data_IF_706863851833
#
_entry.id   IF_706863851833
#
_cell.length_a   1.000
_cell.length_b   1.000
_cell.length_c   1.000
_cell.angle_alpha   90.00
_cell.angle_beta   90.00
_cell.angle_gamma   90.00
#
_symmetry.space_group_name_H-M   'P 1'
#
loop_
_entity.id
_entity.type
_entity.pdbx_description
1 polymer ?
#
# COMPACT_ATOMS: atom_id res chain seq x y z
N UNK A 1 -7.31 6.97 -8.36
CA UNK A 1 -5.96 6.71 -8.08
C UNK A 1 -6.58 5.41 -6.89
N UNK A 2 -7.18 5.68 -5.49
CA UNK A 2 -7.49 4.47 -4.92
C UNK A 2 -8.11 3.09 -5.62
N UNK A 3 -8.76 3.07 -6.42
CA UNK A 3 -9.04 1.75 -6.98
C UNK A 3 -8.10 1.26 -7.87
N UNK A 4 -7.32 2.37 -8.75
CA UNK A 4 -6.33 1.81 -9.30
C UNK A 4 -5.12 1.09 -8.41
N UNK A 5 -4.65 1.46 -7.53
CA UNK A 5 -3.75 1.26 -6.17
C UNK A 5 -4.41 -0.37 -5.83
N UNK A 6 -5.82 -0.41 -5.70
CA UNK A 6 -5.85 -1.65 -5.08
C UNK A 6 -5.51 -2.82 -6.06
N UNK A 7 -6.25 -2.67 -7.41
CA UNK A 7 -6.11 -3.10 -8.56
C UNK A 7 -4.73 -3.88 -8.68
N UNK A 8 -3.85 -2.52 -8.36
CA UNK A 8 -1.97 -3.25 -8.76
C UNK A 8 -2.06 -3.86 -7.59
N UNK A 9 -2.15 -3.68 -6.27
CA UNK A 9 -2.15 -4.79 -5.20
C UNK A 9 -2.21 -5.95 -5.47
N UNK A 10 -3.64 -6.18 -6.03
CA UNK A 10 -3.95 -7.48 -6.22
C UNK A 10 -3.45 -8.50 -7.03
N UNK A 11 -3.01 -7.44 -8.16
CA UNK A 11 -1.95 -8.01 -9.13
C UNK A 11 -0.56 -8.51 -8.88
N UNK A 12 -0.21 -7.63 -8.16
CA UNK A 12 1.14 -7.63 -7.65
C UNK A 12 1.12 -8.84 -6.56
N UNK A 13 0.26 -9.10 -5.61
CA UNK A 13 0.19 -10.24 -4.89
C UNK A 13 0.35 -12.09 -5.58
N UNK A 14 -0.30 -12.05 -6.92
CA UNK A 14 -0.51 -12.86 -7.39
C UNK A 14 0.60 -12.94 -8.51
N UNK A 15 1.46 -11.59 -8.86
CA UNK A 15 2.66 -11.84 -9.62
C UNK A 15 3.91 -11.98 -8.70
N UNK A 16 4.02 -11.63 -7.26
CA UNK A 16 5.09 -12.24 -6.67
C UNK A 16 4.91 -13.53 -6.17
N UNK A 17 3.96 -14.36 -6.27
CA UNK A 17 3.53 -15.35 -6.14
C UNK A 17 4.36 -16.20 -7.13
N UNK A 18 3.49 -15.90 -8.22
CA UNK A 18 3.83 -16.79 -9.34
C UNK A 18 5.20 -16.63 -10.09
N UNK A 19 5.53 -15.54 -9.96
CA UNK A 19 7.65 -15.35 -9.63
C UNK A 19 8.48 -16.14 -8.89
N UNK A 20 7.73 -16.30 -7.42
CA UNK A 20 8.78 -16.82 -6.24
C UNK A 20 8.38 -18.29 -6.54
N UNK A 21 7.22 -19.04 -7.33
CA UNK A 21 6.97 -19.75 -7.45
C UNK A 21 8.39 -20.64 -8.56
N UNK A 22 8.54 -19.36 -9.97
CA UNK A 22 9.43 -19.62 -10.47
C UNK A 22 10.76 -19.61 -10.16
N UNK A 23 11.18 -18.80 -9.29
CA UNK A 23 12.52 -19.16 -8.44
C UNK A 23 12.90 -20.43 -7.78
N UNK A 24 11.42 -20.83 -7.42
CA UNK A 24 11.54 -22.26 -6.78
C UNK A 24 11.68 -22.79 -7.41
N UNK A 25 11.49 -23.13 -8.69
CA UNK A 25 11.34 -24.51 -9.95
C UNK A 25 12.97 -24.02 -10.43
N UNK A 26 13.55 -22.90 -10.84
CA UNK A 26 14.79 -22.56 -11.71
C UNK A 26 16.07 -23.00 -10.28
N UNK A 27 15.87 -22.34 -8.91
CA UNK A 27 17.10 -22.93 -7.83
C UNK A 27 16.69 -23.45 -7.50
N UNK A 28 15.41 -24.79 -7.65
CA UNK A 28 15.40 -25.91 -7.10
C UNK A 28 16.25 -26.90 -7.69
N UNK A 29 16.58 -26.39 -8.87
CA UNK A 29 17.42 -27.51 -9.59
C UNK A 29 18.87 -27.99 -9.32
N UNK A 30 19.12 -26.50 -8.71
CA UNK A 30 20.70 -26.14 -8.12
C UNK A 30 20.44 -26.85 -6.44
N UNK A 31 19.43 -26.24 -5.64
CA UNK A 31 19.42 -26.85 -3.59
C UNK A 31 17.86 -27.26 -3.79
N UNK A 32 17.61 -28.32 -4.00
CA UNK A 32 16.14 -28.96 -4.23
C UNK A 32 15.99 -29.31 -2.60
N UNK A 33 16.84 -29.01 -1.72
CA UNK A 33 16.23 -29.18 -0.81
C UNK A 33 15.81 -28.23 0.70
N UNK A 34 16.55 -26.91 -0.12
CA UNK A 34 15.60 -25.83 0.21
C UNK A 34 14.50 -25.47 0.32
N UNK A 35 13.72 -25.88 -0.90
CA UNK A 35 11.94 -26.12 -1.04
C UNK A 35 11.55 -26.91 0.09
N UNK A 36 11.69 -27.77 0.80
CA UNK A 36 11.20 -28.72 1.83
C UNK A 36 11.49 -28.10 2.89
N UNK A 37 12.59 -27.20 3.26
CA UNK A 37 12.97 -26.22 4.42
C UNK A 37 12.25 -24.58 5.07
N UNK A 38 12.13 -24.23 3.34
CA UNK A 38 11.44 -23.08 3.69
C UNK A 38 9.91 -23.06 2.69
N UNK A 39 9.10 -23.07 3.29
CA UNK A 39 7.59 -22.96 3.19
C UNK A 39 7.09 -21.83 2.44
N UNK A 40 7.51 -20.56 3.13
CA UNK A 40 7.42 -18.98 2.62
C UNK A 40 8.31 -18.89 1.34
N UNK A 41 7.50 -18.23 0.40
CA UNK A 41 8.23 -17.89 -0.87
C UNK A 41 8.35 -16.28 -1.16
N UNK A 42 8.47 -15.47 0.09
CA UNK A 42 9.07 -14.32 0.00
C UNK A 42 10.75 -14.61 0.21
N UNK A 43 10.83 -14.94 1.82
CA UNK A 43 11.84 -15.82 2.41
C UNK A 43 12.38 -16.57 1.77
N UNK A 44 12.07 -17.51 0.52
CA UNK A 44 12.54 -18.14 -0.29
C UNK A 44 13.99 -17.20 -0.76
N UNK A 45 12.95 -16.72 -2.07
CA UNK A 45 13.88 -15.42 -2.67
C UNK A 45 15.59 -14.59 -2.22
N UNK A 46 15.10 -14.06 -0.85
CA UNK A 46 16.30 -13.63 0.04
C UNK A 46 16.76 -14.39 0.11
N UNK A 47 16.60 -15.52 0.50
CA UNK A 47 17.68 -16.99 0.75
C UNK A 47 18.62 -17.34 -0.68
N UNK A 48 17.93 -17.56 -2.09
CA UNK A 48 18.21 -17.33 -2.75
C UNK A 48 19.12 -16.54 -3.48
N UNK A 49 18.96 -15.53 -3.05
CA UNK A 49 20.17 -14.44 -3.32
C UNK A 49 21.06 -14.46 -2.40
N UNK A 50 20.97 -14.88 -0.90
CA UNK A 50 22.18 -14.22 -0.15
C UNK A 50 23.41 -15.83 -0.17
N UNK A 51 22.33 -17.10 -0.39
CA UNK A 51 23.28 -18.13 -0.87
C UNK A 51 23.82 -18.05 -2.19
N UNK A 52 23.66 -17.97 -3.14
CA UNK A 52 23.83 -17.82 -4.58
C UNK A 52 24.26 -19.53 -4.97
N UNK A 53 26.06 -19.38 -5.18
CA UNK A 53 26.07 -20.75 -4.84
C UNK A 53 26.30 -21.68 -3.95
N UNK A 54 26.06 -22.91 -4.00
CA UNK A 54 26.03 -24.09 -2.50
C UNK A 54 27.49 -24.18 -1.37
N UNK A 55 28.52 -23.98 -2.84
CA UNK A 55 29.90 -24.01 -2.60
C UNK A 55 30.53 -23.44 -1.83
N UNK A 56 29.93 -21.99 -1.64
CA UNK A 56 30.71 -20.93 -1.49
C UNK A 56 29.91 -20.90 0.19
N UNK A 57 29.11 -21.66 0.48
CA UNK A 57 28.36 -21.68 1.74
C UNK A 57 29.40 -22.16 2.82
N UNK A 58 29.97 -20.96 3.89
CA UNK A 58 30.35 -21.15 4.89
C UNK A 58 29.55 -20.64 6.19
N UNK A 59 30.29 -21.12 7.69
CA UNK A 59 29.55 -20.61 8.66
C UNK A 59 29.89 -19.29 8.97
N UNK A 60 30.60 -18.04 8.23
CA UNK A 60 29.94 -16.73 8.16
C UNK A 60 28.61 -16.43 7.54
N UNK A 61 28.41 -16.60 7.05
CA UNK A 61 26.83 -16.70 5.94
C UNK A 61 25.80 -17.33 7.01
N UNK A 62 25.82 -18.06 8.22
CA UNK A 62 25.27 -18.26 9.23
C UNK A 62 24.38 -16.87 9.58
N UNK A 63 25.08 -15.91 10.19
CA UNK A 63 24.72 -14.77 10.56
C UNK A 63 23.72 -14.59 9.34
N UNK A 64 23.79 -14.15 8.54
CA UNK A 64 23.04 -13.67 7.37
C UNK A 64 21.72 -14.76 6.82
N UNK A 65 21.66 -15.59 6.60
CA UNK A 65 20.86 -16.68 7.02
C UNK A 65 19.87 -16.99 8.30
N UNK A 66 20.13 -16.15 9.49
CA UNK A 66 20.00 -16.36 10.76
C UNK A 66 18.73 -15.04 10.89
N UNK A 67 19.69 -14.27 10.30
CA UNK A 67 18.35 -12.79 10.10
C UNK A 67 17.35 -12.89 8.93
N UNK A 68 17.49 -13.85 8.40
CA UNK A 68 16.25 -13.88 6.55
C UNK A 68 15.09 -14.72 7.45
N UNK A 69 15.89 -15.94 8.60
CA UNK A 69 15.17 -17.33 8.68
C UNK A 69 14.78 -16.80 9.79
N UNK A 70 14.71 -15.74 10.64
CA UNK A 70 14.48 -15.51 12.11
C UNK A 70 14.66 -16.50 13.19
N UNK A 71 15.33 -17.93 12.62
CA UNK A 71 15.05 -19.05 13.24
C UNK A 71 16.95 -19.76 12.83
N UNK A 72 16.99 -19.76 14.24
CA UNK A 72 18.82 -20.76 14.16
C UNK A 72 18.42 -22.15 13.89
N UNK A 73 17.97 -22.82 14.04
CA UNK A 73 17.22 -24.18 13.44
C UNK A 73 17.02 -24.44 12.24
N UNK A 74 16.29 -23.66 11.83
CA UNK A 74 16.62 -23.46 10.20
C UNK A 74 17.46 -23.21 9.50
N UNK A 75 18.45 -22.06 9.92
CA UNK A 75 19.82 -21.57 9.12
C UNK A 75 20.59 -23.04 9.02
N UNK A 76 20.53 -23.50 10.18
CA UNK A 76 21.53 -24.71 10.66
C UNK A 76 21.03 -26.04 9.44
N UNK A 77 19.88 -26.27 9.47
CA UNK A 77 19.56 -27.13 8.93
C UNK A 77 19.57 -26.98 7.27
N UNK A 78 19.87 -25.80 6.62
CA UNK A 78 20.10 -25.22 5.64
C UNK A 78 21.65 -25.40 5.17
N UNK A 79 22.24 -25.45 6.31
CA UNK A 79 24.03 -25.50 6.03
C UNK A 79 24.30 -26.60 6.26
N UNK A 80 23.40 -27.35 6.82
CA UNK A 80 23.64 -28.90 6.81
C UNK A 80 22.94 -29.56 5.62
N UNK A 81 21.96 -29.43 4.84
CA UNK A 81 21.34 -29.63 4.01
C UNK A 81 22.65 -28.57 2.36
N UNK A 82 23.19 -27.88 2.43
CA UNK A 82 24.09 -27.44 1.46
C UNK A 82 24.82 -28.56 1.41
N UNK A 83 25.94 -29.20 2.24
CA UNK A 83 26.61 -29.78 2.65
C UNK A 83 26.68 -31.53 2.24
N UNK A 84 25.12 -31.69 2.42
CA UNK A 84 23.95 -33.06 2.19
C UNK A 84 23.53 -32.67 0.28
N UNK A 85 23.39 -31.67 -0.14
CA UNK A 85 22.96 -31.23 -1.73
C UNK A 85 23.09 -32.34 -2.72
N UNK A 86 21.81 -33.27 -2.78
CA UNK A 86 22.41 -33.72 -4.17
C UNK A 86 21.78 -32.63 -5.56
N UNK A 87 21.87 -31.49 -5.57
CA UNK A 87 21.48 -31.01 -6.24
C UNK A 87 22.48 -30.64 -7.74
N UNK A 88 22.25 -30.12 -8.74
CA UNK A 88 23.48 -29.98 -10.24
C UNK A 88 24.06 -28.90 -9.54
N UNK A 89 25.28 -29.03 -9.97
CA UNK A 89 25.90 -27.87 -10.67
C UNK A 89 25.49 -26.64 -11.57
N UNK A 90 25.16 -25.43 -11.21
CA UNK A 90 24.90 -24.36 -12.27
C UNK A 90 25.90 -23.61 -12.93
N UNK A 91 25.53 -23.23 -14.23
CA UNK A 91 26.77 -22.30 -14.58
C UNK A 91 26.96 -21.14 -13.88
N UNK A 92 27.88 -20.29 -13.60
CA UNK A 92 27.63 -18.46 -13.48
C UNK A 92 26.31 -17.56 -14.38
N UNK A 93 26.43 -17.93 -15.35
CA UNK A 93 26.04 -17.36 -16.06
C UNK A 93 24.15 -17.46 -15.50
N UNK A 94 24.23 -18.01 -15.36
CA UNK A 94 22.36 -18.68 -14.93
C UNK A 94 22.40 -18.23 -13.29
N UNK A 95 23.33 -18.85 -12.55
CA UNK A 95 23.38 -18.01 -11.48
C UNK A 95 23.42 -16.34 -10.87
N UNK A 96 23.85 -15.73 -12.27
CA UNK A 96 23.60 -14.43 -12.00
C UNK A 96 22.47 -13.86 -12.60
N UNK A 97 21.85 -15.03 -13.56
CA UNK A 97 20.18 -14.70 -13.58
C UNK A 97 19.11 -14.86 -12.92
N UNK A 98 19.61 -15.59 -11.61
CA UNK A 98 18.49 -16.21 -10.69
C UNK A 98 18.63 -15.38 -9.85
N UNK A 99 19.56 -14.40 -9.54
CA UNK A 99 19.75 -13.91 -8.72
C UNK A 99 19.58 -12.32 -8.77
N UNK A 100 19.65 -12.27 -9.84
CA UNK A 100 19.05 -10.95 -10.73
C UNK A 100 17.28 -10.82 -10.61
N UNK A 101 16.52 -12.02 -11.10
CA UNK A 101 15.22 -12.33 -10.84
C UNK A 101 14.83 -12.02 -9.70
N UNK A 102 15.89 -12.98 -8.73
CA UNK A 102 15.23 -13.15 -7.15
C UNK A 102 15.30 -11.66 -6.46
N UNK A 103 16.17 -10.50 -6.91
CA UNK A 103 16.40 -8.95 -6.54
C UNK A 103 14.91 -8.41 -6.83
N UNK A 104 14.69 -8.96 -8.34
CA UNK A 104 13.07 -8.24 -8.93
C UNK A 104 12.32 -8.03 -8.01
N UNK A 105 11.67 -10.05 -7.45
CA UNK A 105 11.00 -10.35 -7.03
C UNK A 105 10.99 -9.76 -5.11
N UNK A 106 11.92 -9.56 -4.80
CA UNK A 106 12.12 -8.64 -3.24
C UNK A 106 11.61 -7.65 -3.38
N UNK A 107 12.17 -6.30 -4.42
CA UNK A 107 12.09 -5.68 -4.52
C UNK A 107 10.73 -4.96 -5.14
N UNK A 108 9.80 -6.31 -5.28
CA UNK A 108 8.58 -5.80 -5.85
C UNK A 108 7.51 -6.20 -4.33
N UNK A 109 8.14 -7.24 -3.55
CA UNK A 109 7.56 -7.39 -2.23
C UNK A 109 7.79 -5.83 -1.62
N UNK A 110 8.86 -4.99 -1.49
CA UNK A 110 9.14 -4.45 -1.54
C UNK A 110 8.12 -3.20 -1.70
N UNK A 111 7.80 -2.97 -2.71
CA UNK A 111 6.94 -1.86 -3.30
C UNK A 111 5.47 -2.14 -3.07
N UNK A 112 5.01 -3.65 -2.84
CA UNK A 112 4.34 -3.81 -1.98
C UNK A 112 3.70 -3.53 -0.57
N UNK A 113 4.27 -3.00 -0.22
CA UNK A 113 4.78 -2.91 1.36
C UNK A 113 4.35 -1.29 1.35
N UNK A 114 4.97 -0.60 0.37
CA UNK A 114 4.75 0.80 0.01
C UNK A 114 3.71 1.27 -0.06
N UNK A 115 3.23 0.24 -0.87
CA UNK A 115 1.73 0.86 -1.92
C UNK A 115 0.81 0.33 -1.18
N UNK A 116 0.68 -0.83 0.32
CA UNK A 116 -0.19 -0.84 1.60
C UNK A 116 -0.20 0.69 2.27
N UNK A 117 1.36 0.72 2.38
CA UNK A 117 0.64 2.29 3.29
C UNK A 117 0.72 3.22 2.62
N UNK A 118 0.68 3.42 1.18
CA UNK A 118 -0.21 4.65 0.50
C UNK A 118 -1.10 4.22 0.34
N UNK A 119 -2.03 3.38 0.21
CA UNK A 119 -3.01 2.66 0.55
C UNK A 119 -3.90 3.12 1.61
N UNK A 120 -3.48 3.01 2.67
CA UNK A 120 -3.60 3.25 4.06
C UNK A 120 -3.94 4.77 4.18
N UNK A 121 -2.55 6.01 4.01
CA UNK A 121 -2.35 7.18 3.73
C UNK A 121 -3.57 8.15 2.92
N UNK A 122 -3.90 7.23 1.73
CA UNK A 122 -4.99 8.12 0.99
C UNK A 122 -6.70 7.42 1.21
N UNK A 123 -6.63 6.42 1.91
CA UNK A 123 -7.67 5.64 2.17
C UNK A 123 -8.30 6.84 3.62
N UNK A 124 -7.94 7.07 4.92
CA UNK A 124 -7.64 7.87 5.84
C UNK A 124 -7.68 9.57 5.60
N UNK A 125 -7.73 9.81 4.16
CA UNK A 125 -8.16 11.33 3.48
C UNK A 125 -9.61 11.36 3.16
N UNK A 126 -10.26 9.83 2.46
CA UNK A 126 -11.27 9.69 1.38
C UNK A 126 -12.04 9.00 2.31
N UNK A 127 -11.97 8.20 2.95
CA UNK A 127 -13.20 7.53 3.85
C UNK A 127 -12.44 6.80 4.95
N UNK A 128 -12.56 7.72 6.21
CA UNK A 128 -11.89 7.40 7.00
C UNK A 128 -13.13 6.71 7.69
N UNK A 129 -14.48 6.43 7.85
CA UNK A 129 -15.28 5.88 8.51
C UNK A 129 -15.22 4.48 7.97
N UNK A 130 -15.41 4.28 6.84
CA UNK A 130 -15.45 3.00 6.11
C UNK A 130 -14.37 1.71 6.24
N UNK A 131 -12.70 2.96 6.03
CA UNK A 131 -11.69 2.25 7.02
C UNK A 131 -11.91 1.90 8.22
N UNK A 132 -11.90 2.62 9.46
CA UNK A 132 -12.30 2.26 10.58
C UNK A 132 -12.86 0.95 10.95
N UNK A 133 -14.53 0.98 9.95
CA UNK A 133 -15.11 -0.42 9.94
C UNK A 133 -14.61 -1.38 9.62
N UNK A 134 -14.34 -1.50 8.30
CA UNK A 134 -13.99 -2.98 7.69
C UNK A 134 -12.28 -3.45 7.80
N UNK A 135 -11.45 -2.24 7.23
CA UNK A 135 -10.21 -1.91 6.89
C UNK A 135 -9.89 -1.54 5.71
N UNK A 136 -8.89 -1.07 5.40
CA UNK A 136 -8.56 -0.34 4.04
C UNK A 136 -8.73 -0.74 3.24
N UNK A 137 -7.88 -2.29 3.13
CA UNK A 137 -7.80 -3.28 2.26
C UNK A 137 -9.49 -3.74 1.55
N UNK A 138 -9.93 -4.01 2.38
CA UNK A 138 -11.34 -4.42 2.07
C UNK A 138 -12.21 -3.19 1.75
N UNK A 139 -12.00 -2.32 2.43
CA UNK A 139 -12.89 -0.93 2.09
C UNK A 139 -12.40 -0.55 0.59
N UNK A 140 -11.32 -0.43 0.06
CA UNK A 140 -10.42 -0.03 -1.03
C UNK A 140 -11.07 -0.81 -2.11
N UNK A 141 -11.25 -2.24 -2.26
CA UNK A 141 -11.92 -3.21 -3.00
C UNK A 141 -13.11 -2.88 -3.47
N UNK A 142 -14.21 -2.86 -1.95
CA UNK A 142 -15.63 -2.64 -2.01
C UNK A 142 -15.67 -1.47 -3.23
N UNK A 143 -14.99 -0.62 -2.72
CA UNK A 143 -14.81 0.93 -3.73
C UNK A 143 -14.60 1.12 -4.99
N UNK A 144 -13.49 -0.12 -5.21
CA UNK A 144 -13.02 -0.51 -6.55
C UNK A 144 -14.03 -1.27 -7.88
N UNK A 145 -14.95 -2.03 -6.73
CA UNK A 145 -15.69 -2.89 -7.49
C UNK A 145 -17.39 -2.48 -8.16
N UNK A 146 -17.71 -1.23 -7.14
CA UNK A 146 -18.54 -0.36 -6.90
C UNK A 146 -18.00 1.23 -8.21
N UNK A 147 -16.37 1.19 -8.42
CA UNK A 147 -16.30 2.08 -9.45
C UNK A 147 -15.98 3.46 -9.33
N UNK A 148 -16.68 4.17 -7.85
CA UNK A 148 -16.57 5.08 -7.15
C UNK A 148 -16.98 5.15 -6.10
N UNK A 149 -16.73 5.97 -4.57
CA UNK A 149 -17.41 6.10 -3.43
C UNK A 149 -19.18 6.77 -3.85
N UNK A 150 -18.71 7.55 -4.31
CA UNK A 150 -20.56 8.00 -4.81
C UNK A 150 -21.68 7.13 -5.15
N UNK A 151 -20.87 6.02 -6.38
CA UNK A 151 -22.00 4.79 -6.51
C UNK A 151 -22.00 3.81 -5.96
N UNK A 152 -20.87 3.55 -4.66
CA UNK A 152 -21.04 2.71 -3.34
C UNK A 152 -21.84 3.21 -2.54
N UNK A 153 -22.14 4.83 -2.15
CA UNK A 153 -22.95 5.20 -1.40
C UNK A 153 -24.52 5.04 -1.72
N UNK A 154 -24.95 5.17 -3.26
CA UNK A 154 -25.97 4.63 -3.81
C UNK A 154 -26.40 3.51 -3.66
N UNK A 155 -25.45 2.31 -3.37
CA UNK A 155 -25.80 0.91 -3.71
C UNK A 155 -26.75 1.03 -2.30
N UNK A 156 -27.66 -0.10 -2.57
CA UNK A 156 -28.02 -0.66 -0.80
C UNK A 156 -27.46 -1.92 -0.28
N UNK A 157 -27.99 -1.39 0.99
CA UNK A 157 -27.07 -2.57 1.92
C UNK A 157 -26.84 -4.35 1.39
N UNK A 158 -28.18 -4.22 0.83
CA UNK A 158 -28.67 -6.12 -0.35
C UNK A 158 -27.10 -6.35 -1.09
N UNK A 159 -27.35 -4.92 -1.92
CA UNK A 159 -26.39 -5.06 -3.14
C UNK A 159 -24.44 -5.40 -2.09
N UNK A 160 -24.52 -4.12 -1.43
CA UNK A 160 -23.30 -4.47 -1.15
C UNK A 160 -22.51 -5.61 0.14
N UNK A 161 -23.83 -6.07 0.68
CA UNK A 161 -23.78 -7.79 1.30
C UNK A 161 -23.12 -8.50 -0.16
N UNK A 162 -23.48 -9.00 -1.20
CA UNK A 162 -23.22 -9.38 -2.38
C UNK A 162 -22.13 -9.22 -3.59
N UNK A 163 -21.33 -7.88 -3.09
CA UNK A 163 -20.64 -7.05 -4.23
C UNK A 163 -19.37 -8.01 -4.11
N UNK A 164 -19.09 -8.14 -5.54
CA UNK A 164 -17.89 -9.73 -6.07
C UNK A 164 -18.65 -10.70 -5.63
N UNK A 165 -19.89 -11.12 -5.42
CA UNK A 165 -20.32 -12.62 -5.47
C UNK A 165 -21.02 -12.66 -6.94
N UNK A 166 -21.58 -11.73 -7.67
CA UNK A 166 -22.38 -11.26 -8.54
C UNK A 166 -22.22 -12.88 -9.74
N UNK A 167 -21.68 -13.15 -10.14
CA UNK A 167 -21.14 -13.88 -11.10
C UNK A 167 -21.68 -15.37 -10.06
N UNK A 168 -21.48 -15.92 -9.14
CA UNK A 168 -22.01 -17.10 -8.57
C UNK A 168 -23.68 -16.96 -8.09
N UNK A 169 -24.08 -14.99 -7.73
CA UNK A 169 -25.57 -15.06 -7.56
C UNK A 169 -26.61 -15.26 -9.10
N UNK A 170 -25.65 -14.81 -9.99
CA UNK A 170 -26.76 -14.86 -11.17
C UNK A 170 -26.63 -16.37 -11.78
N UNK A 171 -25.97 -17.25 -11.50
CA UNK A 171 -25.66 -18.78 -11.66
C UNK A 171 -27.02 -19.21 -10.67
N UNK A 172 -26.77 -19.33 -9.44
CA UNK A 172 -27.89 -19.48 -8.70
C UNK A 172 -28.98 -19.00 -9.07
N UNK A 173 -29.84 -17.95 -9.07
CA UNK A 173 -30.40 -17.25 -10.10
C UNK A 173 -31.17 -18.24 -11.12
N UNK A 174 -30.24 -18.55 -12.20
CA UNK A 174 -30.58 -19.29 -13.43
C UNK A 174 -31.31 -20.40 -13.18
N UNK A 175 -30.17 -21.42 -12.29
CA UNK A 175 -30.76 -22.90 -11.99
C UNK A 175 -31.12 -22.84 -10.48
N UNK A 176 -32.05 -21.60 -9.74
CA UNK A 176 -33.06 -21.66 -9.01
C UNK A 176 -31.94 -22.51 -7.98
N UNK A 177 -30.79 -22.73 -7.66
CA UNK A 177 -30.29 -22.93 -6.55
C UNK A 177 -29.92 -21.81 -5.20
N UNK A 178 -29.17 -22.17 -3.94
CA UNK A 178 -29.34 -21.62 -3.35
C UNK A 178 -28.28 -20.20 -3.63
N UNK A 179 -28.90 -18.43 -2.93
CA UNK A 179 -28.29 -17.22 -3.46
C UNK A 179 -26.73 -17.37 -2.49
N UNK A 180 -25.70 -16.90 -2.96
CA UNK A 180 -24.22 -16.75 -1.80
C UNK A 180 -25.03 -15.31 -0.89
N UNK A 181 -24.71 -15.58 0.56
CA UNK A 181 -24.53 -15.15 1.80
C UNK A 181 -24.05 -13.48 2.04
N UNK A 182 -22.84 -13.68 1.17
CA UNK A 182 -21.68 -12.74 1.17
C UNK A 182 -20.61 -12.32 -0.30
N UNK A 183 -20.07 -11.39 -0.56
CA UNK A 183 -18.94 -11.57 -1.09
C UNK A 183 -17.87 -10.91 -0.49
N UNK A 184 -17.36 -9.68 -1.33
CA UNK A 184 -15.91 -9.25 -0.83
C UNK A 184 -16.23 -8.91 0.67
N UNK A 185 -16.71 -8.69 1.50
CA UNK A 185 -16.89 -8.13 3.06
C UNK A 185 -16.73 -9.86 3.53
N UNK A 186 -17.22 -10.73 2.65
CA UNK A 186 -16.66 -12.29 3.73
C UNK A 186 -15.43 -12.15 4.58
N UNK A 187 -13.88 -10.93 3.83
CA UNK A 187 -12.41 -11.11 4.01
C UNK A 187 -12.42 -9.90 5.19
N UNK A 188 -13.81 -9.70 6.12
CA UNK A 188 -13.56 -9.05 7.18
C UNK A 188 -13.26 -9.67 8.29
N UNK A 189 -12.23 -8.95 9.16
CA UNK A 189 -12.07 -9.79 10.39
C UNK A 189 -13.68 -10.30 10.87
N UNK A 190 -14.56 -9.40 11.18
CA UNK A 190 -15.27 -9.76 11.82
C UNK A 190 -16.16 -10.76 11.38
N UNK A 191 -16.18 -11.53 10.35
CA UNK A 191 -17.12 -12.38 9.58
C UNK A 191 -16.40 -13.64 10.01
N UNK A 192 -14.79 -13.75 10.07
CA UNK A 192 -14.30 -14.71 10.44
C UNK A 192 -14.35 -15.05 11.66
N UNK A 193 -14.42 -14.35 12.42
CA UNK A 193 -14.56 -14.95 13.67
C UNK A 193 -16.24 -15.32 14.36
N UNK A 194 -16.72 -15.03 13.49
CA UNK A 194 -18.36 -15.42 13.97
C UNK A 194 -18.32 -16.59 13.31
N UNK A 195 -19.20 -17.69 14.30
CA UNK A 195 -19.66 -18.49 14.30
C UNK A 195 -20.67 -19.26 12.64
N UNK A 196 -20.03 -20.39 11.70
CA UNK A 196 -20.48 -20.90 10.63
C UNK A 196 -22.47 -20.21 10.45
N UNK A 197 -22.72 -20.65 11.46
CA UNK A 197 -24.37 -20.26 11.54
C UNK A 197 -24.80 -18.60 11.38
N UNK A 198 -24.28 -17.97 12.13
CA UNK A 198 -24.04 -16.40 12.44
C UNK A 198 -23.53 -15.82 11.19
N UNK A 199 -22.93 -16.28 10.49
CA UNK A 199 -22.06 -15.49 9.59
C UNK A 199 -22.67 -14.53 8.41
N UNK A 200 -23.95 -15.19 8.14
CA UNK A 200 -24.50 -14.87 7.22
C UNK A 200 -25.50 -13.11 7.84
N UNK A 201 -26.10 -13.68 9.06
CA UNK A 201 -26.55 -12.55 10.07
C UNK A 201 -25.78 -11.52 10.04
N UNK A 202 -24.45 -11.41 10.43
CA UNK A 202 -23.22 -10.87 10.64
C UNK A 202 -23.18 -9.79 9.14
N UNK A 203 -23.01 -10.64 8.49
CA UNK A 203 -22.60 -10.07 6.63
C UNK A 203 -23.84 -9.09 6.51
N UNK A 204 -24.95 -9.17 6.87
CA UNK A 204 -26.08 -8.35 6.45
C UNK A 204 -26.36 -7.38 7.18
N UNK A 205 -26.18 -6.95 8.56
CA UNK A 205 -25.50 -6.06 9.79
C UNK A 205 -24.41 -5.26 9.17
N UNK A 206 -22.93 -5.79 9.14
CA UNK A 206 -22.22 -4.99 8.51
C UNK A 206 -22.29 -4.45 7.30
N UNK A 207 -23.10 -5.16 6.08
CA UNK A 207 -23.26 -4.22 5.14
C UNK A 207 -24.40 -2.92 5.21
N UNK A 208 -25.27 -3.38 5.97
CA UNK A 208 -25.81 -2.16 6.36
C UNK A 208 -25.11 -1.02 7.26
N UNK A 209 -24.12 -1.16 7.90
CA UNK A 209 -23.08 -0.24 8.29
C UNK A 209 -22.30 0.55 7.38
N UNK A 210 -21.78 -0.79 6.86
CA UNK A 210 -20.44 -0.41 5.57
C UNK A 210 -21.79 1.21 4.60
N UNK A 211 -22.90 0.72 4.36
CA UNK A 211 -23.26 1.72 3.32
C UNK A 211 -24.04 2.67 4.06
N UNK A 212 -23.95 2.83 5.29
CA UNK A 212 -24.24 4.58 6.31
C UNK A 212 -22.95 4.95 6.10
N UNK A 213 -22.03 4.06 6.55
CA UNK A 213 -20.37 4.94 6.31
C UNK A 213 -19.95 5.44 5.43
N UNK A 214 -20.09 4.56 3.93
CA UNK A 214 -19.88 4.87 2.51
C UNK A 214 -20.44 6.25 2.35
N UNK A 215 -22.20 6.80 2.70
CA UNK A 215 -22.85 7.55 2.69
C UNK A 215 -22.10 8.80 3.51
N UNK A 216 -21.89 8.73 4.39
CA UNK A 216 -21.22 9.74 5.75
C UNK A 216 -19.93 10.02 5.12
N UNK A 217 -18.77 9.08 4.33
CA UNK A 217 -17.69 9.74 3.79
C UNK A 217 -18.03 10.34 2.23
N UNK A 218 -19.07 9.90 1.53
CA UNK A 218 -19.36 10.57 0.49
C UNK A 218 -19.96 11.94 0.51
N UNK A 219 -20.25 12.03 1.61
CA UNK A 219 -21.16 13.41 1.83
C UNK A 219 -21.19 14.42 2.40
N UNK A 220 -20.01 13.88 3.29
CA UNK A 220 -19.37 15.02 4.43
C UNK A 220 -18.29 15.80 3.90
N UNK A 221 -18.59 17.02 4.40
CA UNK A 221 -17.50 17.92 3.82
C UNK A 221 -15.83 17.54 4.83
N UNK A 222 -16.13 17.38 5.91
CA UNK A 222 -15.17 17.32 6.77
C UNK A 222 -15.53 15.57 6.94
N UNK A 223 -14.38 14.97 6.48
CA UNK A 223 -14.59 13.30 7.00
C UNK A 223 -13.67 13.24 8.30
N UNK A 224 -14.30 12.45 9.41
CA UNK A 224 -14.36 12.10 10.46
C UNK A 224 -14.14 10.98 10.66
N UNK A 225 -13.31 10.32 11.83
CA UNK A 225 -13.48 8.81 11.74
C UNK A 225 -14.18 8.21 12.67
N UNK A 226 -14.73 9.53 13.87
CA UNK A 226 -15.87 9.14 14.95
C UNK A 226 -16.70 8.30 14.32
N UNK A 227 -17.32 7.82 13.62
CA UNK A 227 -18.39 7.25 12.90
C UNK A 227 -17.97 6.04 12.90
N UNK A 228 -16.84 5.90 12.20
CA UNK A 228 -16.73 4.45 11.78
C UNK A 228 -16.41 3.97 13.11
N UNK A 229 -15.53 4.13 13.97
CA UNK A 229 -15.71 3.94 15.25
C UNK A 229 -16.77 3.07 16.36
N UNK A 230 -17.32 4.39 16.41
CA UNK A 230 -19.13 3.73 16.79
C UNK A 230 -19.57 3.01 16.43
N UNK A 231 -19.67 2.90 15.06
CA UNK A 231 -19.83 1.91 14.19
C UNK A 231 -19.30 0.50 14.15
N UNK A 232 -17.78 0.62 14.26
CA UNK A 232 -17.56 -0.66 14.68
C UNK A 232 -17.47 -1.24 15.97
N UNK A 233 -17.83 -0.43 17.18
CA UNK A 233 -18.50 -0.80 18.62
C UNK A 233 -19.56 -1.61 18.26
N UNK A 234 -20.84 -1.02 17.58
CA UNK A 234 -21.63 -1.64 17.43
C UNK A 234 -21.86 -3.11 16.59
N UNK A 235 -20.87 -2.95 15.66
CA UNK A 235 -21.26 -4.90 15.23
C UNK A 235 -20.12 -5.63 16.47
N UNK A 236 -19.02 -5.03 17.09
CA UNK A 236 -18.47 -5.74 18.17
C UNK A 236 -19.90 -6.23 19.12
N UNK A 237 -20.46 -5.29 19.59
CA UNK A 237 -21.59 -5.93 20.48
C UNK A 237 -22.52 -7.04 19.74
N UNK A 238 -23.12 -6.75 18.52
CA UNK A 238 -23.72 -7.23 17.91
C UNK A 238 -23.25 -8.66 17.74
N UNK A 239 -21.72 -8.80 17.90
CA UNK A 239 -20.67 -10.23 17.28
C UNK A 239 -20.87 -10.79 19.39
N UNK A 240 -20.54 -10.01 20.24
CA UNK A 240 -20.78 -10.99 21.10
C UNK A 240 -22.50 -10.99 22.24
N UNK A 241 -23.25 -10.31 21.27
CA UNK A 241 -24.77 -10.88 21.54
C UNK A 241 -24.77 -12.25 21.11
N UNK A 242 -24.47 -12.57 19.85
CA UNK A 242 -24.54 -13.82 19.34
C UNK A 242 -23.57 -15.06 19.95
N UNK A 243 -22.33 -14.59 20.83
CA UNK A 243 -21.38 -14.99 21.89
C UNK A 243 -22.29 -15.08 23.73
N UNK A 244 -22.71 -14.21 23.78
CA UNK A 244 -22.76 -14.18 25.45
C UNK A 244 -24.39 -14.01 25.48
N UNK A 245 -24.91 -13.60 24.76
CA UNK A 245 -26.25 -13.13 24.63
C UNK A 245 -27.01 -11.64 25.27
N UNK A 246 -25.54 -11.21 25.48
CA UNK A 246 -26.21 -9.53 26.20
C UNK A 246 -26.38 -8.50 25.08
N UNK A 247 -27.48 -7.88 25.86
CA UNK A 247 -28.36 -7.06 24.55
C UNK A 247 -27.81 -6.00 24.23
N UNK A 248 -27.12 -5.58 22.71
CA UNK A 248 -26.72 -4.41 21.78
C UNK A 248 -27.13 -3.33 22.39
N UNK A 249 -26.34 -2.33 22.07
CA UNK A 249 -26.96 -0.90 22.49
C UNK A 249 -28.07 -0.41 21.66
N UNK A 250 -29.10 0.75 21.80
CA UNK A 250 -30.00 1.16 20.67
C UNK A 250 -29.03 2.03 19.81
N UNK A 251 -29.03 1.76 18.49
CA UNK A 251 -28.96 2.60 17.77
C UNK A 251 -28.74 3.78 17.44
N UNK A 252 -29.62 4.67 17.94
CA UNK A 252 -29.66 5.77 18.09
C UNK A 252 -29.53 6.75 19.36
N UNK A 253 -28.72 5.97 20.39
CA UNK A 253 -28.16 6.56 21.28
C UNK A 253 -26.34 6.76 21.25
N UNK A 254 -26.56 5.93 20.56
CA UNK A 254 -24.65 5.61 19.63
C UNK A 254 -24.96 7.01 18.85
N UNK A 255 -26.13 7.05 17.95
CA UNK A 255 -25.75 8.24 16.27
C UNK A 255 -25.87 9.26 17.36
N UNK A 256 -26.57 9.42 18.44
CA UNK A 256 -26.63 10.95 19.16
C UNK A 256 -25.15 11.50 20.08
N UNK A 257 -24.30 10.41 20.42
CA UNK A 257 -23.28 10.67 20.93
C UNK A 257 -22.31 10.17 19.71
N UNK A 258 -22.25 9.78 18.58
CA UNK A 258 -21.48 9.75 17.61
C UNK A 258 -21.68 11.43 16.98
N UNK A 259 -22.46 11.80 17.20
CA UNK A 259 -23.10 13.13 16.55
C UNK A 259 -22.28 14.12 17.37
N UNK A 260 -22.61 14.37 18.72
CA UNK A 260 -21.83 15.16 18.94
C UNK A 260 -20.40 15.18 19.27
N UNK A 261 -19.59 13.98 19.41
CA UNK A 261 -18.41 13.84 19.61
C UNK A 261 -17.76 14.26 17.84
N UNK A 262 -18.70 14.15 17.11
CA UNK A 262 -18.00 14.46 15.44
C UNK A 262 -18.02 16.07 15.42
N UNK A 263 -18.91 17.02 16.32
CA UNK A 263 -19.03 17.65 16.23
C UNK A 263 -17.73 18.71 16.82
N UNK A 264 -17.39 18.04 17.84
CA UNK A 264 -16.74 18.61 18.70
C UNK A 264 -15.24 18.38 18.33
N UNK A 265 -15.16 17.42 17.62
CA UNK A 265 -13.76 17.35 16.21
C UNK A 265 -14.02 17.59 15.62
N UNK A 266 -14.78 18.12 14.93
CA UNK A 266 -15.34 18.99 13.66
C UNK A 266 -14.61 20.68 13.85
N UNK A 267 -15.19 21.20 15.39
CA UNK A 267 -15.03 22.29 15.82
C UNK A 267 -13.33 22.20 16.37
N UNK A 268 -12.47 21.44 16.76
CA UNK A 268 -11.17 21.35 16.85
C UNK A 268 -10.61 21.45 15.17
N UNK A 269 -11.13 20.65 14.17
CA UNK A 269 -10.43 20.33 12.93
C UNK A 269 -10.55 22.00 12.16
N UNK A 270 -11.57 22.30 12.55
CA UNK A 270 -12.09 23.73 11.81
C UNK A 270 -10.90 24.79 12.87
N UNK A 271 -10.47 24.59 14.08
CA UNK A 271 -9.72 25.81 14.85
C UNK A 271 -8.02 24.97 14.45
N UNK A 272 -8.20 24.23 14.11
CA UNK A 272 -6.50 24.17 13.98
C UNK A 272 -6.45 24.65 12.29
N UNK A 273 -6.89 24.56 11.54
CA UNK A 273 -6.87 24.85 10.32
C UNK A 273 -7.02 26.75 10.14
N UNK A 274 -7.82 26.77 10.74
CA UNK A 274 -7.94 28.77 10.69
C UNK A 274 -6.40 28.97 11.50
N UNK A 275 -6.09 28.60 12.59
CA UNK A 275 -5.09 28.66 12.91
C UNK A 275 -3.74 28.47 12.27
N UNK A 276 -3.89 27.41 11.48
CA UNK A 276 -2.70 27.32 10.81
C UNK A 276 -2.84 28.73 9.73
N UNK A 277 -3.87 28.64 8.64
CA UNK A 277 -4.06 30.00 8.09
C UNK A 277 -3.56 31.09 8.43
N UNK A 278 -3.99 30.97 9.65
CA UNK A 278 -3.43 33.01 10.41
C UNK A 278 -2.34 32.56 10.47
N UNK A 279 -1.50 31.41 10.92
CA UNK A 279 0.23 31.16 10.87
C UNK A 279 0.56 31.45 9.41
N UNK A 280 0.11 30.97 8.31
CA UNK A 280 0.62 31.01 6.64
C UNK A 280 0.59 32.54 6.23
N UNK A 281 -0.59 33.07 6.40
CA UNK A 281 -1.14 34.79 6.13
C UNK A 281 -0.06 35.52 7.28
N UNK A 282 0.25 35.35 8.12
CA UNK A 282 1.89 36.41 9.12
C UNK A 282 2.52 35.75 8.20
N UNK A 283 3.46 34.50 8.04
CA UNK A 283 4.33 33.69 7.48
C UNK A 283 4.45 34.84 5.94
N UNK A 284 3.43 34.58 4.98
CA UNK A 284 3.43 35.63 3.63
C UNK A 284 3.63 36.96 4.02
N UNK A 285 3.09 37.76 4.81
CA UNK A 285 2.64 39.34 5.32
C UNK A 285 4.54 39.26 5.74
N UNK A 286 5.24 38.74 6.76
CA UNK A 286 6.47 38.83 6.53
C UNK A 286 7.79 38.84 5.60
N UNK A 287 7.42 38.17 4.75
CA UNK A 287 7.99 37.88 3.43
C UNK A 287 7.58 39.07 2.52
N UNK A 288 6.15 39.64 2.11
CA UNK A 288 6.11 40.75 1.42
C UNK A 288 7.20 41.84 2.15
N UNK A 289 6.69 41.89 3.30
CA UNK A 289 7.19 43.26 3.93
C UNK A 289 9.39 43.21 3.82
N UNK A 290 9.76 41.96 3.82
CA UNK A 290 11.07 41.30 3.41
C UNK A 290 11.53 41.89 2.37
N UNK A 291 10.88 41.76 1.23
CA UNK A 291 11.13 42.05 -0.07
C UNK A 291 11.04 43.42 -0.84
N UNK A 292 9.95 44.13 0.52
CA UNK A 292 9.52 45.73 -0.36
C UNK A 292 10.59 46.58 0.05
N UNK A 293 11.54 45.94 1.23
CA UNK A 293 12.94 47.23 1.57
C UNK A 293 13.85 46.75 1.09
N UNK A 294 13.94 46.38 0.27
CA UNK A 294 15.60 45.96 -1.02
C UNK A 294 15.23 46.97 -2.15
N UNK A 295 14.91 47.77 -2.66
CA UNK A 295 14.70 48.59 -3.42
C UNK A 295 15.03 49.89 -3.31
N UNK A 296 15.90 50.63 -2.36
CA UNK A 296 16.00 51.74 -1.83
C UNK A 296 17.31 51.83 -1.45
N UNK A 297 18.55 52.37 -2.14
CA UNK A 297 19.87 52.81 -1.42
C UNK A 297 20.26 52.14 -0.47
N UNK A 298 21.79 51.91 -0.78
CA UNK A 298 23.25 51.98 -0.67
C UNK A 298 23.90 52.98 0.74
N UNK A 299 24.89 52.00 1.35
CA UNK A 299 26.35 52.49 1.88
C UNK A 299 25.55 53.53 3.05
N UNK A 300 26.31 53.14 4.74
CA UNK A 300 27.22 53.16 5.05
C UNK A 300 27.11 53.09 6.54
N UNK A 301 27.31 52.14 7.29
CA UNK A 301 28.43 52.37 8.20
C UNK A 301 28.66 51.17 9.24
N UNK A 302 29.13 50.45 9.71
CA UNK A 302 29.48 49.31 11.11
C UNK A 302 29.12 49.69 12.34
N UNK A 303 28.80 48.51 13.06
CA UNK A 303 29.77 47.82 13.42
C UNK A 303 28.76 46.76 14.91
N UNK A 304 29.40 45.53 14.67
CA UNK A 304 29.46 44.70 15.70
C UNK A 304 28.49 43.75 16.02
N UNK A 305 28.13 42.39 15.27
CA UNK A 305 28.57 41.42 16.09
C UNK A 305 26.90 40.33 16.04
N UNK A 306 27.75 38.90 14.93
CA UNK A 306 27.33 38.01 15.23
C UNK A 306 26.05 37.06 15.27
N UNK A 307 25.79 36.71 13.77
CA UNK A 307 25.28 35.17 13.67
C UNK A 307 25.49 34.09 12.61
N UNK A 308 25.48 32.79 12.61
CA UNK A 308 25.62 32.14 11.41
C UNK A 308 24.94 31.86 10.58
N UNK A 309 25.09 31.77 9.06
CA UNK A 309 23.19 32.00 8.45
C UNK A 309 24.25 30.48 7.56
N UNK A 310 22.89 29.70 7.49
CA UNK A 310 23.03 28.49 6.42
C UNK A 310 23.08 28.85 5.06
N UNK A 311 24.19 28.27 4.48
CA UNK A 311 24.57 28.14 3.18
C UNK A 311 23.15 27.47 2.27
N UNK A 312 22.83 28.23 1.61
CA UNK A 312 21.98 27.88 0.19
C UNK A 312 22.56 29.04 -1.31
N UNK A 313 23.16 28.48 -1.53
CA UNK A 313 23.97 28.72 -2.88
C UNK A 313 24.97 27.56 -3.45
N UNK A 314 24.15 26.79 -4.40
CA UNK A 314 24.53 26.09 -5.68
C UNK A 314 23.51 25.46 -6.14
N UNK A 315 22.42 26.04 -7.03
CA UNK A 315 21.53 25.94 -8.53
C UNK A 315 21.53 27.18 -9.39
N UNK A 316 22.21 27.74 -9.52
CA UNK A 316 22.26 28.89 -10.90
C UNK A 316 23.38 28.84 -11.62
N UNK A 317 24.65 27.69 -11.97
CA UNK A 317 25.13 27.61 -12.32
C UNK A 317 24.95 25.94 -12.55
N UNK A 318 24.28 25.91 -13.95
CA UNK A 318 24.01 24.16 -14.21
C UNK A 318 23.02 24.35 -15.71
N UNK A 319 22.22 25.67 -15.73
CA UNK A 319 21.85 25.99 -16.89
C UNK A 319 22.18 26.79 -18.36
N UNK A 320 23.55 26.63 -18.26
CA UNK A 320 24.41 27.83 -19.43
C UNK A 320 25.03 26.53 -20.17
N UNK A 321 25.55 25.32 -19.80
CA UNK A 321 25.84 24.53 -20.32
C UNK A 321 25.68 23.16 -21.21
N UNK A 322 24.18 23.00 -21.88
CA UNK A 322 23.72 22.51 -22.46
C UNK A 322 23.06 22.94 -24.10
N UNK A 323 23.58 24.02 -24.19
CA UNK A 323 23.48 25.17 -25.70
C UNK A 323 24.70 25.29 -26.08
N UNK A 324 25.77 24.49 -26.22
CA UNK A 324 26.93 25.01 -27.20
C UNK A 324 27.50 23.77 -27.13
N UNK A 325 26.86 22.55 -27.90
CA UNK A 325 27.20 21.29 -28.38
C UNK A 325 26.48 21.43 -30.09
N UNK A 326 26.46 22.84 -30.95
CA UNK A 326 25.83 21.88 -32.16
C UNK A 326 26.45 23.49 -33.10
N UNK A 327 28.00 23.29 -33.46
CA UNK A 327 28.09 23.84 -34.76
C UNK A 327 28.41 22.67 -35.46
N UNK A 328 27.82 23.37 -37.27
CA UNK A 328 27.53 22.90 -38.43
C UNK A 328 29.09 22.62 -38.82
N UNK A 329 29.68 21.35 -39.50
CA UNK A 329 30.63 21.47 -40.64
C UNK A 329 30.12 21.66 -41.70
N UNK A 330 30.53 22.16 -42.78
CA UNK A 330 30.20 22.74 -44.25
C UNK A 330 31.57 22.12 -44.78
N UNK A 331 31.36 21.05 -45.48
CA UNK A 331 31.54 20.65 -46.99
C UNK A 331 32.97 21.26 -46.95
N UNK A 332 33.81 20.43 -47.85
CA UNK A 332 34.66 20.09 -48.84
C UNK A 332 34.41 18.55 -49.84
N UNK A 333 33.67 18.34 -50.77
CA UNK A 333 33.87 17.45 -51.96
C UNK A 333 35.74 17.82 -52.95
N UNK A 334 36.03 16.96 -53.09
CA UNK A 334 36.24 15.97 -54.74
C UNK A 334 35.88 14.53 -54.31
N UNK A 335 35.08 13.76 -55.39
CA UNK A 335 34.99 13.70 -56.71
C UNK A 335 34.67 12.32 -56.96
N UNK A 336 33.74 11.67 -57.83
CA UNK A 336 33.76 11.11 -59.01
C UNK A 336 34.53 9.69 -58.71
N UNK A 337 34.00 8.48 -59.26
CA UNK A 337 33.64 7.34 -60.18
C UNK A 337 32.73 6.12 -59.46
N UNK A 338 31.74 6.04 -60.43
CA UNK A 338 30.96 5.56 -61.80
C UNK A 338 30.81 3.77 -61.36
N UNK A 339 29.72 3.68 -62.10
CA UNK A 339 29.36 2.21 -62.67
C UNK A 339 28.81 1.21 -62.18
N UNK A 340 27.49 1.19 -62.17
CA UNK A 340 27.04 0.39 -63.52
C UNK A 340 26.84 -1.29 -62.13
N UNK A 341 25.76 -2.42 -62.05
CA UNK A 341 24.76 -2.02 -63.03
C UNK A 341 23.44 -3.03 -62.21
#
# INVERSE_FOLDING_TARGET
MIIQSIALLDQLDKDINTFSMRVREWYGYHFPELIKIVSDNSMYCRLARLIGNRKELTEESLEGLEEVVMDAAKARTILDASRSSMGMDISPIDLINIERFSDRVVSLAGYRLELQEYLRSKMSQVAPNLAALIGEVVGARLISHAGSLTNLAKYPASTVQILGAEKALFRALKTRGNTPKYGLIFHSTFIGRAGAKNKGRISRYLANKCTIASRIDCFSELPTSVFGDKLREQVEERLSFYETGAVPRKNVDVMKEAVQEATDVAAEIKRKLDKKEKKRRKREKLQQQANGDTNGDAEVCMDAGDTPVVKKKKKKQAEEAVQAEEAPVAEETPGEEEKEA
#
